data_IF_220541024799
#
_entry.id   IF_220541024799
#
_cell.length_a   1.000
_cell.length_b   1.000
_cell.length_c   1.000
_cell.angle_alpha   90.00
_cell.angle_beta   90.00
_cell.angle_gamma   90.00
#
_symmetry.space_group_name_H-M   'P 1'
#
loop_
_entity.id
_entity.type
_entity.pdbx_description
1 polymer ?
#
# COMPACT_ATOMS: atom_id res chain seq x y z
N UNK A 1 -47.37 -11.43 7.56
CA UNK A 1 -45.97 -11.19 7.50
C UNK A 1 -45.67 -10.08 6.14
N UNK A 2 -45.54 -9.51 6.78
CA UNK A 2 -45.00 -8.47 5.73
C UNK A 2 -43.39 -8.63 5.39
N UNK A 3 -43.16 -8.72 4.10
CA UNK A 3 -41.96 -9.07 3.34
C UNK A 3 -41.01 -7.95 4.06
N UNK A 4 -40.05 -8.03 4.71
CA UNK A 4 -38.91 -6.64 4.77
C UNK A 4 -38.43 -6.51 3.25
N UNK A 5 -38.35 -5.37 2.63
CA UNK A 5 -37.79 -5.20 1.89
C UNK A 5 -36.42 -5.27 2.60
N UNK A 6 -35.71 -6.90 1.33
CA UNK A 6 -34.28 -6.62 1.55
C UNK A 6 -34.05 -5.10 1.03
N UNK A 7 -33.18 -4.99 1.51
CA UNK A 7 -31.98 -3.55 1.63
C UNK A 7 -30.95 -3.87 0.14
N UNK A 8 -31.78 -4.29 -1.14
CA UNK A 8 -30.70 -4.15 -2.14
C UNK A 8 -29.63 -3.33 -2.09
N UNK A 9 -28.53 -3.67 -2.45
CA UNK A 9 -27.14 -2.80 -3.07
C UNK A 9 -27.38 -1.91 -4.43
N UNK A 10 -27.09 -0.71 -4.81
CA UNK A 10 -27.41 0.07 -5.65
C UNK A 10 -26.73 -0.69 -6.75
N UNK A 11 -27.67 -0.70 -7.46
CA UNK A 11 -26.83 -0.85 -9.31
C UNK A 11 -25.34 -0.44 -9.25
N UNK A 12 -24.17 -1.15 -9.41
CA UNK A 12 -22.82 -0.42 -10.04
C UNK A 12 -22.09 -0.05 -8.38
N UNK A 13 -22.76 -0.16 -7.03
CA UNK A 13 -22.23 -0.06 -5.75
C UNK A 13 -20.55 -0.71 -5.91
N UNK A 14 -20.04 0.19 -5.79
CA UNK A 14 -18.21 -0.97 -4.53
C UNK A 14 -17.72 -0.21 -4.02
N UNK A 15 -17.07 -0.96 -3.35
CA UNK A 15 -16.46 -0.55 -2.29
C UNK A 15 -15.47 0.85 -2.29
N UNK A 16 -14.92 2.06 -1.91
CA UNK A 16 -14.49 3.17 -1.82
C UNK A 16 -14.11 3.56 -0.98
N UNK A 17 -12.70 4.19 -0.80
CA UNK A 17 -12.12 4.39 0.16
C UNK A 17 -12.09 6.51 0.78
N UNK A 18 -12.77 6.46 1.64
CA UNK A 18 -13.11 8.03 2.06
C UNK A 18 -11.66 8.78 1.55
N UNK A 19 -11.85 10.01 1.29
CA UNK A 19 -10.60 11.09 0.99
C UNK A 19 -10.29 10.94 2.14
N UNK A 20 -8.92 10.82 2.59
CA UNK A 20 -7.95 11.13 3.76
C UNK A 20 -7.33 12.34 3.76
N UNK A 21 -6.37 12.68 4.66
CA UNK A 21 -5.54 13.59 4.90
C UNK A 21 -3.86 13.07 4.08
N UNK A 22 -3.41 13.64 3.29
CA UNK A 22 -2.24 13.36 2.73
C UNK A 22 -0.80 13.21 3.93
N UNK A 23 -0.71 14.96 3.97
CA UNK A 23 0.13 15.12 5.15
C UNK A 23 -0.22 14.43 6.67
N UNK A 24 -1.41 13.71 6.97
CA UNK A 24 -1.21 12.72 8.08
C UNK A 24 -1.07 11.50 7.66
N UNK A 25 -0.91 11.18 6.33
CA UNK A 25 -0.66 9.89 6.06
C UNK A 25 0.60 9.57 5.48
N UNK A 26 1.68 10.57 5.31
CA UNK A 26 2.80 11.07 5.36
C UNK A 26 3.29 11.21 6.74
N UNK A 27 2.91 11.11 7.73
CA UNK A 27 3.15 10.97 9.29
C UNK A 27 2.92 9.46 9.69
N UNK A 28 1.76 9.26 9.09
CA UNK A 28 1.72 7.68 9.04
C UNK A 28 2.92 6.59 8.74
N UNK A 29 3.16 7.22 7.40
CA UNK A 29 4.66 6.47 6.72
C UNK A 29 5.65 6.63 7.22
N UNK A 30 5.84 7.53 8.24
CA UNK A 30 7.22 7.57 8.67
C UNK A 30 6.83 6.99 10.20
N UNK A 31 5.25 7.24 10.59
CA UNK A 31 5.54 5.82 12.17
C UNK A 31 5.55 4.86 12.27
N UNK A 32 5.01 4.06 11.10
CA UNK A 32 5.10 2.81 10.84
C UNK A 32 6.66 2.31 10.40
N UNK A 33 7.21 3.06 10.01
CA UNK A 33 8.76 3.05 9.34
C UNK A 33 8.48 2.32 8.03
N UNK A 34 7.66 2.94 7.13
CA UNK A 34 7.42 2.05 5.97
C UNK A 34 8.85 2.56 5.25
N UNK A 35 9.35 3.48 5.34
CA UNK A 35 10.61 4.37 4.66
C UNK A 35 11.74 2.88 4.95
N UNK A 36 11.60 2.05 6.10
CA UNK A 36 12.86 1.35 5.88
C UNK A 36 12.91 0.20 4.68
N UNK A 37 11.76 0.09 4.25
CA UNK A 37 11.50 -0.90 2.69
C UNK A 37 11.30 -0.23 1.72
N UNK A 38 10.95 0.75 1.59
CA UNK A 38 10.05 1.61 0.26
C UNK A 38 10.81 3.04 0.48
N UNK A 39 11.02 2.84 -0.65
CA UNK A 39 11.95 4.25 -1.32
C UNK A 39 10.69 5.19 -1.73
N UNK A 40 10.84 6.62 -2.06
CA UNK A 40 10.17 8.12 -2.12
C UNK A 40 11.01 8.80 -2.38
N UNK A 41 11.02 8.88 -3.41
CA UNK A 41 11.81 9.97 -4.46
C UNK A 41 11.43 11.19 -3.89
N UNK A 42 12.41 12.37 -3.23
CA UNK A 42 11.86 13.55 -3.43
C UNK A 42 11.68 13.76 -1.59
N UNK A 43 11.05 12.65 -0.95
CA UNK A 43 11.29 12.60 0.41
C UNK A 43 12.44 12.67 1.14
N UNK A 44 12.37 13.03 2.08
CA UNK A 44 13.44 12.99 3.04
C UNK A 44 13.60 12.50 4.34
N UNK A 45 12.94 11.65 4.60
CA UNK A 45 13.01 10.06 5.53
C UNK A 45 14.37 10.03 6.14
N UNK A 46 13.81 9.24 7.49
CA UNK A 46 15.40 9.13 7.77
C UNK A 46 15.57 7.83 7.03
N UNK A 47 16.93 7.99 6.93
CA UNK A 47 17.65 7.30 6.12
C UNK A 47 17.77 5.65 7.18
N UNK A 48 17.55 4.46 5.86
CA UNK A 48 17.54 3.19 6.88
C UNK A 48 18.34 2.51 7.32
N UNK A 49 18.46 1.90 8.78
CA UNK A 49 19.72 1.48 9.16
C UNK A 49 20.55 0.43 8.02
N UNK A 50 22.19 0.69 7.63
CA UNK A 50 22.63 -0.05 6.48
C UNK A 50 22.30 -1.39 6.67
N UNK A 51 22.02 -2.20 7.75
CA UNK A 51 21.21 -3.61 7.90
C UNK A 51 20.19 -3.91 6.93
N UNK A 52 19.51 -3.25 7.31
CA UNK A 52 18.11 -3.39 6.09
C UNK A 52 17.93 -3.54 4.80
N UNK A 53 18.51 -2.78 4.19
CA UNK A 53 18.44 -2.76 2.36
C UNK A 53 16.99 -2.31 2.21
N UNK A 54 16.71 -1.77 0.69
CA UNK A 54 15.67 -1.57 0.37
C UNK A 54 15.02 -2.86 -0.05
N UNK A 55 14.13 -3.71 0.58
CA UNK A 55 13.26 -4.79 0.56
C UNK A 55 11.92 -4.87 -0.01
N UNK A 56 11.80 -3.58 -0.76
CA UNK A 56 10.41 -3.27 -1.29
C UNK A 56 11.02 -2.67 -2.75
N UNK A 57 9.32 -2.53 -3.43
CA UNK A 57 9.62 -2.11 -4.43
C UNK A 57 9.55 -0.10 -4.16
N UNK A 58 10.10 0.83 -5.03
CA UNK A 58 10.25 2.03 -4.72
C UNK A 58 8.36 2.60 -5.04
N UNK A 59 7.82 3.11 -4.40
CA UNK A 59 6.80 3.72 -4.25
C UNK A 59 6.23 5.11 -5.23
N UNK A 60 7.63 6.04 -5.39
CA UNK A 60 7.30 6.81 -6.78
C UNK A 60 6.64 6.66 -7.59
N UNK A 61 5.53 7.58 -8.24
CA UNK A 61 5.00 7.32 -9.51
C UNK A 61 3.90 6.03 -9.24
N UNK A 62 3.93 5.45 -7.91
CA UNK A 62 2.64 4.41 -7.93
C UNK A 62 1.20 4.97 -8.00
N UNK A 63 1.07 6.12 -7.00
CA UNK A 63 -0.22 6.79 -7.08
C UNK A 63 -0.72 7.02 -8.80
N UNK A 64 -0.36 6.93 -9.36
CA UNK A 64 -0.21 6.80 -10.92
C UNK A 64 -0.88 5.92 -11.79
N UNK A 65 -0.31 4.82 -10.73
CA UNK A 65 -0.42 3.59 -11.78
C UNK A 65 -1.37 2.56 -11.22
N UNK A 66 -1.70 2.33 -9.42
CA UNK A 66 -2.81 2.17 -8.81
C UNK A 66 -4.14 2.87 -8.41
N UNK A 67 -4.71 1.97 -8.36
CA UNK A 67 -6.65 2.54 -7.91
C UNK A 67 -5.98 2.59 -6.20
N UNK A 68 -6.82 3.38 -5.32
CA UNK A 68 -6.63 3.89 -3.92
C UNK A 68 -6.97 2.13 -2.97
N UNK A 69 -8.32 1.33 -3.98
CA UNK A 69 -7.90 -0.12 -3.13
C UNK A 69 -6.69 -1.16 -3.47
N UNK A 70 -6.07 -1.02 -3.99
CA UNK A 70 -4.88 -1.87 -4.36
C UNK A 70 -4.03 -1.43 -3.23
N UNK A 71 -3.76 -0.13 -3.13
CA UNK A 71 -3.21 0.18 -1.81
C UNK A 71 -3.10 -0.22 -0.52
N UNK A 72 -4.62 -0.28 -0.33
CA UNK A 72 -5.49 -0.80 1.09
C UNK A 72 -5.31 -2.30 1.23
N UNK A 73 -5.72 -3.23 0.01
CA UNK A 73 -5.75 -4.58 0.00
C UNK A 73 -3.98 -4.72 0.71
N UNK A 74 -3.01 -4.08 -0.04
CA UNK A 74 -1.60 -4.59 -0.13
C UNK A 74 -1.23 -4.46 1.54
N UNK A 75 -1.78 -3.30 2.62
CA UNK A 75 -1.91 -3.09 3.91
C UNK A 75 -2.56 -4.59 4.45
N UNK A 76 -3.68 -4.26 4.02
CA UNK A 76 -4.33 -5.66 4.78
C UNK A 76 -3.86 -6.89 4.81
N UNK A 77 -3.76 -7.43 3.34
CA UNK A 77 -3.41 -8.69 3.10
C UNK A 77 -2.25 -8.15 2.16
N UNK A 78 -0.56 -8.61 2.88
CA UNK A 78 0.52 -8.28 2.04
C UNK A 78 1.02 -9.21 0.54
N UNK A 79 0.47 -10.43 1.30
CA UNK A 79 0.48 -11.77 0.38
C UNK A 79 -0.64 -11.33 -1.26
N UNK A 80 -2.00 -10.97 -0.89
CA UNK A 80 -2.65 -10.71 -1.94
C UNK A 80 -2.33 -10.39 -3.22
N UNK A 81 -1.18 -9.26 -3.60
CA UNK A 81 -0.70 -9.39 -4.40
C UNK A 81 0.54 -9.98 -5.08
N UNK A 82 1.73 -10.23 -4.30
CA UNK A 82 2.97 -11.06 -3.60
C UNK A 82 3.03 -12.62 -4.93
N UNK A 83 1.60 -13.39 -4.69
CA UNK A 83 2.12 -14.45 -5.97
C UNK A 83 2.05 -14.33 -6.94
N UNK A 84 0.76 -13.53 -7.51
CA UNK A 84 0.98 -13.15 -8.95
C UNK A 84 1.79 -12.31 -9.60
N UNK A 85 2.47 -11.29 -8.90
CA UNK A 85 3.70 -10.35 -9.18
C UNK A 85 4.92 -11.32 -9.42
N UNK A 86 5.06 -11.69 -8.51
CA UNK A 86 6.68 -12.97 -8.66
C UNK A 86 6.12 -13.79 -9.57
N UNK A 87 4.82 -14.21 -10.62
CA UNK A 87 4.84 -15.05 -11.62
C UNK A 87 5.07 -14.58 -12.49
N UNK A 88 4.95 -13.14 -12.41
CA UNK A 88 4.62 -12.17 -14.13
C UNK A 88 5.80 -11.27 -13.88
N UNK A 89 6.64 -10.94 -13.26
CA UNK A 89 7.63 -10.57 -13.14
C UNK A 89 8.99 -10.90 -12.55
N UNK A 90 9.49 -11.24 -13.53
CA UNK A 90 10.70 -11.65 -13.77
C UNK A 90 11.78 -11.14 -12.91
N UNK A 91 11.75 -9.81 -12.86
CA UNK A 91 12.77 -8.68 -12.12
C UNK A 91 12.39 -8.68 -9.96
N UNK A 92 10.68 -9.20 -10.00
CA UNK A 92 9.98 -9.01 -8.77
C UNK A 92 10.86 -9.89 -7.56
N UNK A 93 11.59 -11.05 -7.66
CA UNK A 93 12.39 -11.81 -7.18
C UNK A 93 13.48 -10.98 -6.37
N UNK A 94 13.57 -10.08 -6.49
CA UNK A 94 14.29 -8.50 -5.69
C UNK A 94 14.34 -8.96 -4.34
N UNK A 95 14.18 -10.36 -3.60
CA UNK A 95 13.99 -10.29 -2.24
C UNK A 95 12.82 -9.73 -1.31
N UNK A 96 11.83 -9.74 -2.09
CA UNK A 96 10.62 -9.36 -1.01
C UNK A 96 9.68 -10.11 -0.76
N UNK A 97 10.33 -11.06 -1.03
CA UNK A 97 9.77 -12.52 -0.05
C UNK A 97 10.39 -13.33 0.67
N UNK A 98 9.94 -13.83 2.09
CA UNK A 98 10.93 -14.59 3.17
C UNK A 98 10.77 -15.68 1.97
N UNK A 99 11.61 -16.57 2.64
CA UNK A 99 12.03 -17.76 3.10
C UNK A 99 11.05 -18.96 2.67
N UNK A 100 9.96 -18.92 3.08
CA UNK A 100 8.31 -19.29 3.24
C UNK A 100 7.59 -19.30 1.97
N UNK A 101 8.36 -17.93 1.41
CA UNK A 101 7.71 -17.99 -0.08
C UNK A 101 6.46 -16.15 0.08
N UNK A 102 6.33 -15.67 1.45
CA UNK A 102 5.61 -14.90 1.89
C UNK A 102 6.08 -13.33 1.83
N UNK A 103 5.03 -12.34 1.53
CA UNK A 103 6.24 -10.94 1.81
C UNK A 103 6.48 -10.69 3.01
N UNK A 104 7.71 -9.84 2.76
CA UNK A 104 8.34 -9.27 3.83
C UNK A 104 7.72 -8.27 4.35
N UNK A 105 6.61 -7.33 4.22
CA UNK A 105 5.99 -6.48 4.40
C UNK A 105 4.92 -7.45 5.57
N UNK A 106 4.92 -6.72 6.46
CA UNK A 106 3.95 -7.12 7.73
C UNK A 106 3.09 -6.68 7.57
N UNK A 107 2.41 -7.33 8.18
CA UNK A 107 0.45 -6.93 8.61
C UNK A 107 0.23 -5.84 9.54
N UNK A 108 -0.55 -4.83 9.02
CA UNK A 108 -0.94 -3.73 10.16
C UNK A 108 -2.26 -3.80 10.95
N UNK A 109 -3.03 -4.61 10.67
CA UNK A 109 -4.44 -4.88 11.03
C UNK A 109 -4.22 -5.07 13.00
N UNK A 110 -3.63 -5.09 13.33
CA UNK A 110 -4.05 -5.18 14.72
C UNK A 110 -2.91 -3.94 15.38
N UNK A 111 -2.54 -3.10 14.33
CA UNK A 111 -1.79 -1.55 15.19
C UNK A 111 -1.97 -0.52 14.52
N UNK A 112 -2.25 -0.37 13.35
CA UNK A 112 -3.17 0.48 12.65
C UNK A 112 -4.43 1.17 12.58
N UNK A 113 -4.80 1.55 12.89
CA UNK A 113 -6.15 2.67 12.93
C UNK A 113 -6.97 2.50 11.81
N UNK A 114 -8.15 2.34 11.13
CA UNK A 114 -8.67 3.00 10.20
C UNK A 114 -8.72 3.91 9.16
N UNK A 115 -8.61 4.71 10.50
CA UNK A 115 -7.87 6.54 9.77
C UNK A 115 -6.45 6.81 9.62
N UNK A 116 -5.90 5.92 9.70
CA UNK A 116 -4.45 6.16 9.79
C UNK A 116 -4.02 5.24 8.43
N UNK A 117 -4.60 4.27 7.92
CA UNK A 117 -4.82 3.63 7.06
C UNK A 117 -5.43 4.13 5.47
N UNK A 118 -6.71 4.82 6.02
CA UNK A 118 -7.53 5.96 4.94
C UNK A 118 -6.14 6.87 5.06
N UNK A 119 -5.96 7.88 5.87
CA UNK A 119 -4.65 8.71 5.45
C UNK A 119 -3.43 8.03 4.90
N UNK A 120 -2.94 7.05 5.11
CA UNK A 120 -1.80 6.28 4.40
C UNK A 120 -2.10 6.36 2.85
N UNK A 121 -3.45 5.77 2.80
CA UNK A 121 -4.13 5.82 1.07
C UNK A 121 -4.01 6.95 0.15
N UNK A 122 -4.14 7.78 1.06
CA UNK A 122 -4.39 9.14 0.38
C UNK A 122 -2.64 9.47 0.15
N UNK A 123 -1.57 9.58 0.87
CA UNK A 123 -0.43 9.61 0.73
C UNK A 123 0.03 8.97 -0.60
N UNK A 124 0.00 7.94 -0.16
CA UNK A 124 0.57 6.73 -1.79
C UNK A 124 0.17 7.40 -2.72
N UNK A 125 -1.05 7.95 -2.84
CA UNK A 125 -2.43 7.80 -4.09
C UNK A 125 -1.71 9.39 -4.09
N UNK A 126 -1.11 9.94 -3.49
CA UNK A 126 -0.31 11.59 -4.16
C UNK A 126 1.15 11.28 -4.42
N UNK A 127 1.74 10.23 -4.59
CA UNK A 127 2.81 9.93 -5.04
C UNK A 127 2.70 9.82 -7.02
N UNK A 128 2.66 10.51 -7.44
CA UNK A 128 2.18 10.63 -8.87
C UNK A 128 3.59 10.99 -9.80
N UNK A 129 4.64 11.58 -8.89
CA UNK A 129 6.23 12.18 -9.89
C UNK A 129 6.73 10.57 -9.49
N UNK A 130 7.80 10.51 -10.78
CA UNK A 130 8.77 10.09 -11.32
C UNK A 130 7.98 8.95 -12.04
N UNK A 131 6.87 8.50 -12.59
CA UNK A 131 6.25 7.75 -13.21
C UNK A 131 7.02 7.55 -14.56
N UNK A 132 7.82 8.69 -14.86
CA UNK A 132 8.27 8.61 -16.30
C UNK A 132 10.09 9.24 -16.65
N UNK A 133 10.84 8.28 -15.82
CA UNK A 133 12.51 8.41 -16.10
C UNK A 133 12.71 6.81 -16.63
N UNK A 134 12.24 6.51 -17.96
CA UNK A 134 12.81 5.68 -18.68
C UNK A 134 12.29 5.83 -20.17
#
# INVERSE_FOLDING_TARGET
>A
MKRQSRLAMPKGWRFTISAGDHHAGRQVFVDFECYKCHEVAGEDFPAPRVEQGNVGPALSGMGAMHPAEYFLETMIDPNASAAWRIKHHKDEDKGYLGADGTSKMPSYNDTMTTQQLIDLVAYLKGLTAGAHQH
#
